data_IF_178958080266
#
_entry.id   IF_178958080266
#
_cell.length_a   1.000
_cell.length_b   1.000
_cell.length_c   1.000
_cell.angle_alpha   90.00
_cell.angle_beta   90.00
_cell.angle_gamma   90.00
#
_symmetry.space_group_name_H-M   'P 1'
#
loop_
_entity.id
_entity.type
_entity.pdbx_description
1 polymer ?
#
# COMPACT_ATOMS: atom_id res chain seq x y z
N UNK A 1 11.39 8.88 13.24
CA UNK A 1 10.78 8.67 11.38
C UNK A 1 12.15 8.07 11.12
N UNK A 2 13.14 8.32 11.04
CA UNK A 2 14.20 7.28 10.35
C UNK A 2 14.44 5.58 10.36
N UNK A 3 14.03 5.36 11.45
CA UNK A 3 14.08 3.62 11.77
C UNK A 3 12.43 3.23 11.01
N UNK A 4 11.62 3.73 11.11
CA UNK A 4 10.04 3.59 9.88
C UNK A 4 10.54 3.54 8.92
N UNK A 5 11.04 4.92 8.46
CA UNK A 5 11.76 4.96 7.09
C UNK A 5 12.57 3.64 6.32
N UNK A 6 13.30 2.94 7.08
CA UNK A 6 14.22 1.90 6.93
C UNK A 6 13.13 0.55 6.93
N UNK A 7 12.48 0.79 7.77
CA UNK A 7 11.42 -0.68 7.69
C UNK A 7 10.62 -0.44 7.17
N UNK A 8 9.93 0.15 6.60
CA UNK A 8 8.72 0.39 5.51
C UNK A 8 9.62 0.09 3.96
N UNK A 9 10.71 0.31 4.10
CA UNK A 9 11.83 0.33 2.80
C UNK A 9 11.92 -1.13 2.39
N UNK A 10 12.05 -1.78 3.79
CA UNK A 10 12.65 -3.36 3.90
C UNK A 10 11.31 -4.27 3.59
N UNK A 11 10.09 -3.35 3.99
CA UNK A 11 8.78 -4.58 3.92
C UNK A 11 8.04 -4.34 2.53
N UNK A 12 8.89 -3.27 1.70
CA UNK A 12 8.60 -2.62 0.48
C UNK A 12 9.29 -3.88 -0.70
N UNK A 13 10.66 -4.36 -0.20
CA UNK A 13 11.67 -5.22 -0.75
C UNK A 13 11.05 -6.30 -0.42
N UNK A 14 11.06 -6.65 0.81
CA UNK A 14 10.43 -8.19 0.97
C UNK A 14 9.27 -8.36 2.13
N UNK A 15 8.01 -8.00 1.48
CA UNK A 15 6.78 -7.92 2.20
C UNK A 15 6.90 -9.34 3.76
N UNK A 16 7.65 -10.03 3.11
CA UNK A 16 7.25 -11.85 3.91
C UNK A 16 8.25 -11.28 5.41
N UNK A 17 9.28 -10.25 5.67
CA UNK A 17 10.29 -9.86 6.27
C UNK A 17 9.44 -10.13 7.55
N UNK A 18 8.81 -10.84 8.57
CA UNK A 18 8.43 -10.96 10.02
C UNK A 18 9.37 -9.86 10.81
N UNK A 19 10.82 -9.78 11.02
CA UNK A 19 11.50 -9.01 11.67
C UNK A 19 11.12 -7.61 11.50
N UNK A 20 11.68 -7.08 9.91
CA UNK A 20 11.16 -5.48 9.88
C UNK A 20 9.34 -5.39 10.25
N UNK A 21 8.68 -6.32 9.60
CA UNK A 21 7.06 -5.98 10.00
C UNK A 21 6.90 -6.13 12.34
N UNK A 22 7.51 -6.76 12.66
CA UNK A 22 7.46 -6.89 14.11
C UNK A 22 8.47 -5.68 14.86
N UNK A 23 9.11 -5.34 14.11
CA UNK A 23 10.16 -3.90 14.65
C UNK A 23 9.34 -2.75 14.12
N UNK A 24 8.71 -2.79 12.74
CA UNK A 24 8.22 -1.22 12.25
C UNK A 24 6.69 -1.30 13.29
N UNK A 25 6.19 -2.56 13.81
CA UNK A 25 4.95 -2.11 14.83
C UNK A 25 5.00 -1.64 15.85
N UNK A 26 6.72 -2.12 16.94
CA UNK A 26 7.13 -2.09 17.99
C UNK A 26 7.46 -0.32 17.63
N UNK A 27 7.82 0.19 16.92
CA UNK A 27 8.12 1.67 16.35
C UNK A 27 6.91 2.59 16.61
N UNK A 28 5.89 2.11 15.64
CA UNK A 28 5.07 2.84 15.12
C UNK A 28 4.30 2.99 16.68
N UNK A 29 4.04 1.70 17.54
CA UNK A 29 3.42 1.96 19.03
C UNK A 29 3.83 3.09 19.68
N UNK A 30 5.18 3.76 19.41
CA UNK A 30 5.58 5.01 19.96
C UNK A 30 5.67 6.55 19.18
N UNK A 31 5.18 6.55 18.23
CA UNK A 31 4.55 7.07 17.16
C UNK A 31 3.55 8.21 18.41
N UNK A 32 3.55 9.02 18.02
CA UNK A 32 2.71 10.69 18.62
C UNK A 32 1.46 10.57 17.45
N UNK A 33 1.92 10.68 16.19
CA UNK A 33 0.50 10.44 15.57
C UNK A 33 0.66 8.87 15.27
N UNK A 34 -0.56 8.16 15.43
CA UNK A 34 -1.13 7.02 15.42
C UNK A 34 -2.30 7.51 13.86
N UNK A 35 -2.33 6.93 12.98
CA UNK A 35 -2.93 7.18 12.02
C UNK A 35 -4.57 6.40 12.43
N UNK A 36 -5.23 6.96 12.27
CA UNK A 36 -6.65 6.58 12.23
C UNK A 36 -7.26 5.68 11.48
N UNK A 37 -7.34 4.66 11.69
CA UNK A 37 -7.69 3.41 10.71
C UNK A 37 -9.07 3.02 10.50
N UNK A 38 -9.73 4.18 9.57
CA UNK A 38 -10.70 4.15 9.02
C UNK A 38 -11.01 2.87 7.94
N UNK A 39 -10.07 2.24 7.78
CA UNK A 39 -10.17 1.50 6.19
C UNK A 39 -11.02 0.28 6.91
N UNK A 40 -12.29 -0.24 5.51
CA UNK A 40 -13.30 -1.08 5.85
C UNK A 40 -12.49 -2.52 6.36
N UNK A 41 -13.33 -3.16 7.12
CA UNK A 41 -12.23 -4.38 7.19
C UNK A 41 -11.93 -5.50 6.14
N UNK A 42 -12.48 -5.31 5.09
CA UNK A 42 -12.32 -6.18 3.89
C UNK A 42 -10.93 -5.47 3.31
N UNK A 43 -10.82 -4.24 3.26
CA UNK A 43 -9.48 -3.74 3.01
C UNK A 43 -8.53 -3.94 3.71
N UNK A 44 -8.79 -4.15 4.86
CA UNK A 44 -7.41 -4.49 6.00
C UNK A 44 -7.29 -5.90 5.68
N UNK A 45 -8.04 -6.67 5.20
CA UNK A 45 -8.04 -8.20 4.75
C UNK A 45 -7.25 -8.03 3.50
N UNK A 46 -7.39 -7.28 2.49
CA UNK A 46 -7.25 -7.27 1.66
C UNK A 46 -5.64 -7.53 1.37
N UNK A 47 -4.99 -6.08 1.95
CA UNK A 47 -3.95 -5.43 2.32
C UNK A 47 -2.97 -6.88 3.43
N UNK A 48 -3.49 -7.38 3.84
CA UNK A 48 -2.93 -8.48 4.63
C UNK A 48 -2.87 -9.60 3.77
N UNK A 49 -3.67 -9.83 2.92
CA UNK A 49 -3.44 -10.87 1.73
C UNK A 49 -1.95 -10.42 1.21
N UNK A 50 -1.73 -8.94 0.36
CA UNK A 50 -0.99 -8.62 -0.63
C UNK A 50 -0.13 -8.76 0.33
N UNK A 51 0.18 -8.48 1.11
CA UNK A 51 1.22 -8.25 2.60
C UNK A 51 2.08 -9.82 2.57
N UNK A 52 0.62 -10.86 2.61
CA UNK A 52 1.54 -12.12 2.75
C UNK A 52 2.70 -13.26 1.55
N UNK A 53 2.62 -12.07 0.52
CA UNK A 53 3.61 -12.90 -0.53
C UNK A 53 4.73 -11.87 -1.46
N UNK A 54 5.48 -11.78 -1.66
CA UNK A 54 6.25 -11.30 -2.71
C UNK A 54 5.20 -10.98 -3.94
N UNK A 55 5.31 -10.14 -5.00
CA UNK A 55 4.60 -9.80 -6.26
C UNK A 55 4.79 -11.09 -6.96
N UNK A 56 6.22 -11.38 -7.33
CA UNK A 56 6.41 -12.49 -8.44
C UNK A 56 6.04 -13.98 -7.41
N UNK A 57 5.47 -14.25 -5.92
CA UNK A 57 5.01 -15.72 -5.54
C UNK A 57 3.66 -15.41 -5.83
N UNK A 58 2.97 -14.20 -5.82
CA UNK A 58 1.78 -13.87 -6.13
C UNK A 58 1.07 -14.37 -7.91
N UNK A 59 2.13 -13.65 -8.59
CA UNK A 59 2.40 -14.14 -10.30
C UNK A 59 2.17 -15.86 -10.65
N UNK A 60 3.31 -16.15 -10.03
CA UNK A 60 3.42 -18.04 -10.25
C UNK A 60 2.33 -18.38 -9.32
N UNK A 61 1.32 -18.64 -8.05
CA UNK A 61 0.52 -18.88 -7.81
C UNK A 61 -0.67 -18.30 -8.76
N UNK A 62 -0.94 -17.15 -9.22
CA UNK A 62 -1.90 -17.24 -10.46
C UNK A 62 -1.57 -18.06 -11.50
N UNK A 63 -0.55 -18.11 -12.63
CA UNK A 63 -0.36 -19.19 -12.91
C UNK A 63 -0.77 -20.66 -12.64
N UNK A 64 -0.30 -21.18 -11.60
CA UNK A 64 -0.41 -21.89 -10.90
C UNK A 64 -1.79 -22.99 -10.94
N UNK A 65 -2.72 -21.62 -10.67
CA UNK A 65 -4.29 -21.70 -10.38
C UNK A 65 -5.08 -22.07 -12.20
N UNK A 66 -4.00 -20.98 -12.68
CA UNK A 66 -4.15 -20.92 -14.16
C UNK A 66 -4.77 -22.64 -14.82
N UNK A 67 -3.31 -23.43 -14.48
CA UNK A 67 -2.96 -24.35 -15.27
C UNK A 67 -4.25 -25.56 -14.36
N UNK A 68 -4.19 -25.31 -13.20
CA UNK A 68 -5.38 -26.05 -12.53
C UNK A 68 -6.97 -26.06 -13.22
N UNK A 69 -7.08 -24.65 -13.39
CA UNK A 69 -8.46 -24.28 -14.38
C UNK A 69 -8.50 -25.35 -15.67
N UNK A 70 -7.19 -24.69 -16.17
CA UNK A 70 -7.38 -25.47 -17.49
C UNK A 70 -7.45 -26.83 -17.57
N UNK A 71 -6.85 -27.44 -16.33
CA UNK A 71 -7.88 -29.00 -16.13
C UNK A 71 -8.92 -29.14 -15.80
N UNK A 72 -9.31 -28.00 -15.17
CA UNK A 72 -10.82 -28.55 -14.99
C UNK A 72 -11.67 -28.10 -15.83
N UNK A 73 -11.27 -27.42 -16.89
CA UNK A 73 -12.37 -27.36 -18.20
C UNK A 73 -11.75 -28.50 -18.72
N UNK A 74 -11.02 -28.67 -19.17
CA UNK A 74 -10.39 -30.34 -19.48
C UNK A 74 -11.35 -31.14 -19.09
N UNK A 75 -11.43 -31.58 -17.77
CA UNK A 75 -12.21 -32.43 -17.43
C UNK A 75 -13.91 -32.33 -17.47
N UNK A 76 -14.37 -31.03 -17.46
CA UNK A 76 -15.55 -31.03 -17.97
C UNK A 76 -15.91 -31.74 -19.49
N UNK A 77 -15.09 -30.91 -20.29
CA UNK A 77 -14.97 -31.39 -21.77
C UNK A 77 -14.97 -32.36 -22.33
N UNK A 78 -13.75 -33.43 -22.30
CA UNK A 78 -13.69 -34.50 -21.83
C UNK A 78 -13.99 -36.01 -21.41
N UNK A 79 -14.64 -35.68 -20.17
CA UNK A 79 -14.74 -36.67 -19.07
C UNK A 79 -16.72 -37.32 -19.76
N UNK A 80 -16.41 -38.49 -20.18
CA UNK A 80 -17.75 -39.38 -19.87
C UNK A 80 -18.48 -39.41 -19.10
N UNK A 81 -18.11 -39.56 -17.41
CA UNK A 81 -18.34 -39.83 -16.53
C UNK A 81 -19.08 -38.67 -15.71
N UNK A 82 -20.53 -38.55 -15.77
CA UNK A 82 -21.23 -37.27 -15.05
C UNK A 82 -20.75 -36.59 -13.69
N UNK A 83 -20.12 -37.29 -13.24
CA UNK A 83 -19.57 -37.02 -11.73
C UNK A 83 -18.48 -35.80 -11.75
N UNK A 84 -17.63 -36.23 -12.93
CA UNK A 84 -16.16 -35.76 -13.12
C UNK A 84 -16.78 -34.75 -14.11
N UNK A 85 -17.57 -34.61 -14.75
CA UNK A 85 -17.91 -32.97 -15.58
C UNK A 85 -18.65 -32.39 -14.45
N UNK A 86 -19.61 -32.33 -13.57
CA UNK A 86 -19.86 -31.59 -12.67
C UNK A 86 -18.83 -31.28 -11.59
N UNK A 87 -18.03 -31.90 -11.41
CA UNK A 87 -16.58 -31.17 -10.54
C UNK A 87 -16.00 -30.66 -11.14
N UNK A 88 -16.19 -30.92 -12.38
CA UNK A 88 -14.90 -29.86 -13.59
C UNK A 88 -15.54 -28.83 -13.95
N UNK A 89 -17.12 -28.56 -13.64
CA UNK A 89 -17.76 -27.67 -13.67
C UNK A 89 -17.94 -26.76 -12.43
N UNK A 90 -18.31 -27.21 -11.58
CA UNK A 90 -18.44 -26.59 -10.29
C UNK A 90 -17.04 -26.01 -10.16
N UNK A 91 -15.99 -26.85 -9.68
CA UNK A 91 -14.82 -26.68 -9.53
C UNK A 91 -14.13 -25.79 -10.35
N UNK A 92 -14.41 -25.75 -11.48
CA UNK A 92 -14.12 -24.37 -12.82
C UNK A 92 -14.30 -23.04 -12.16
N UNK A 93 -15.61 -22.70 -11.90
CA UNK A 93 -16.35 -21.59 -11.68
C UNK A 93 -15.46 -21.32 -10.47
N UNK A 94 -15.50 -22.51 -9.71
CA UNK A 94 -14.87 -21.29 -8.30
C UNK A 94 -13.40 -21.07 -8.64
N UNK A 95 -12.43 -22.01 -9.26
CA UNK A 95 -11.28 -21.66 -9.67
C UNK A 95 -11.18 -20.28 -10.51
N UNK A 96 -12.00 -20.26 -11.41
CA UNK A 96 -12.11 -18.98 -12.15
C UNK A 96 -11.89 -18.09 -11.21
N UNK A 97 -13.07 -18.37 -10.28
CA UNK A 97 -13.05 -16.71 -9.38
C UNK A 97 -11.80 -16.60 -8.63
N UNK A 98 -11.46 -17.61 -8.08
CA UNK A 98 -9.70 -17.88 -7.32
C UNK A 98 -8.90 -16.85 -8.22
N UNK A 99 -8.65 -17.42 -9.78
CA UNK A 99 -8.01 -16.98 -10.52
C UNK A 99 -8.24 -15.25 -10.79
N UNK A 100 -9.19 -15.29 -10.97
CA UNK A 100 -9.23 -13.78 -10.91
C UNK A 100 -9.09 -12.74 -9.84
N UNK A 101 -9.65 -12.72 -8.50
CA UNK A 101 -9.07 -12.32 -7.35
C UNK A 101 -7.30 -12.53 -7.08
N UNK A 102 -6.68 -13.73 -7.29
CA UNK A 102 -4.82 -13.80 -7.65
C UNK A 102 -4.35 -13.09 -8.28
N UNK A 103 -5.26 -12.56 -9.67
CA UNK A 103 -4.72 -11.44 -10.88
C UNK A 103 -4.46 -10.18 -9.88
N UNK A 104 -5.75 -10.07 -9.29
CA UNK A 104 -6.36 -8.42 -8.59
C UNK A 104 -4.89 -8.56 -7.41
N UNK A 105 -4.83 -9.68 -6.82
CA UNK A 105 -4.16 -9.13 -5.52
C UNK A 105 -2.42 -9.03 -6.51
N UNK A 106 -1.88 -9.98 -7.21
CA UNK A 106 -0.56 -9.53 -7.97
C UNK A 106 -0.89 -8.34 -8.54
N UNK A 107 -1.74 -7.74 -9.13
CA UNK A 107 -1.23 -6.95 -9.78
C UNK A 107 -1.21 -5.51 -8.47
N UNK A 108 -2.42 -5.65 -7.51
CA UNK A 108 -1.80 -4.90 -6.44
C UNK A 108 -0.90 -4.94 -5.38
N UNK A 109 -0.10 -6.40 -5.45
CA UNK A 109 1.23 -6.24 -5.15
C UNK A 109 2.31 -5.21 -5.92
N UNK A 110 2.42 -5.39 -7.13
CA UNK A 110 3.05 -5.22 -8.40
C UNK A 110 3.38 -3.51 -7.63
N UNK A 111 1.72 -3.09 -8.05
CA UNK A 111 1.47 -1.43 -7.91
C UNK A 111 2.46 -0.97 -6.36
N UNK A 112 2.14 -1.99 -5.39
CA UNK A 112 2.56 -0.76 -4.03
C UNK A 112 4.20 -1.20 -4.01
N UNK A 113 4.69 -2.31 -5.33
CA UNK A 113 6.19 -2.67 -5.09
C UNK A 113 6.84 -0.97 -5.96
N UNK A 114 6.08 -1.20 -7.14
CA UNK A 114 6.37 -0.09 -7.24
C UNK A 114 5.99 1.66 -7.42
N UNK A 115 5.25 1.50 -6.54
CA UNK A 115 4.73 3.15 -6.09
C UNK A 115 5.73 3.83 -5.76
N UNK A 116 5.74 4.77 -5.90
CA UNK A 116 7.28 6.41 -5.00
C UNK A 116 6.36 7.21 -4.69
N UNK A 117 4.45 7.06 -4.20
CA UNK A 117 3.82 7.95 -3.44
C UNK A 117 3.30 7.72 -2.13
N UNK A 118 4.50 7.16 -1.38
CA UNK A 118 4.12 7.66 0.16
C UNK A 118 5.63 7.53 0.40
N UNK A 119 5.14 8.37 1.45
CA UNK A 119 6.73 8.84 2.52
C UNK A 119 6.82 9.42 3.64
N UNK A 120 7.65 9.18 4.90
CA UNK A 120 7.46 9.43 5.76
C UNK A 120 8.24 10.23 6.72
N UNK A 121 7.95 10.94 7.18
CA UNK A 121 7.95 12.15 8.22
C UNK A 121 8.80 12.25 8.78
N UNK A 122 10.40 13.28 8.73
CA UNK A 122 11.43 12.85 9.04
C UNK A 122 12.40 13.70 9.94
N UNK A 123 11.31 15.04 9.47
CA UNK A 123 11.23 16.59 10.70
C UNK A 123 11.00 15.90 11.91
N UNK A 124 11.35 16.11 13.36
CA UNK A 124 10.75 16.12 14.66
C UNK A 124 9.30 16.34 15.01
N UNK A 125 9.02 17.34 13.87
CA UNK A 125 7.75 18.04 13.77
C UNK A 125 7.59 18.76 12.30
N UNK A 126 6.39 18.59 11.44
CA UNK A 126 6.31 19.28 10.55
C UNK A 126 4.55 19.99 10.51
N UNK A 127 4.92 21.30 10.24
CA UNK A 127 3.00 21.74 9.86
C UNK A 127 2.52 21.93 8.37
N UNK A 128 1.67 21.53 8.41
CA UNK A 128 0.34 21.19 7.16
C UNK A 128 -0.20 22.17 6.99
N UNK A 129 0.38 22.93 5.55
CA UNK A 129 -0.96 23.68 5.06
C UNK A 129 -1.98 23.33 4.34
N UNK A 130 -2.85 24.77 4.17
CA UNK A 130 -3.93 24.42 3.32
C UNK A 130 -3.41 24.66 1.62
N UNK A 131 -2.09 25.53 1.69
CA UNK A 131 -1.80 25.86 -0.07
C UNK A 131 0.00 25.55 -0.07
N UNK A 132 0.54 25.40 -1.07
CA UNK A 132 1.60 24.88 -1.14
C UNK A 132 2.82 26.08 -1.01
N UNK A 133 2.41 26.92 0.14
CA UNK A 133 3.57 27.28 0.89
C UNK A 133 3.57 27.08 2.42
N UNK A 134 4.44 28.02 3.42
CA UNK A 134 4.62 28.10 4.43
C UNK A 134 3.09 28.96 5.26
N UNK A 135 2.81 27.90 6.19
CA UNK A 135 1.09 29.16 6.66
C UNK A 135 2.12 30.01 7.49
N UNK A 136 1.11 31.09 6.53
CA UNK A 136 1.54 32.59 7.23
C UNK A 136 0.58 32.81 8.41
N UNK A 137 -0.63 32.19 8.51
CA UNK A 137 -2.06 32.67 9.41
C UNK A 137 -2.19 31.20 10.18
N UNK A 138 -3.20 31.81 10.73
CA UNK A 138 -4.08 29.95 12.02
C UNK A 138 -4.93 29.53 10.94
N UNK A 139 -5.53 30.44 10.06
CA UNK A 139 -6.47 30.00 8.84
C UNK A 139 -5.67 28.94 8.09
N UNK A 140 -4.35 28.93 7.62
CA UNK A 140 -3.66 28.38 6.68
C UNK A 140 -3.04 26.80 7.65
N UNK A 141 -3.14 26.85 8.78
CA UNK A 141 -3.10 25.91 9.40
C UNK A 141 -3.57 24.81 9.48
N UNK A 142 -3.54 23.37 8.76
CA UNK A 142 -4.58 22.63 8.82
C UNK A 142 -4.15 21.01 10.25
N UNK A 143 -2.92 20.99 9.88
CA UNK A 143 -2.53 20.04 11.24
C UNK A 143 -1.23 20.01 11.76
N UNK A 144 -0.50 19.55 12.78
CA UNK A 144 0.66 19.73 12.71
C UNK A 144 1.10 17.92 12.82
N UNK A 145 2.23 17.19 12.34
CA UNK A 145 2.43 15.59 12.54
C UNK A 145 3.64 15.90 12.87
N UNK A 146 4.29 14.58 13.25
CA UNK A 146 4.96 14.44 14.05
C UNK A 146 6.30 13.51 12.78
N UNK A 147 7.20 13.51 13.49
CA UNK A 147 8.03 12.41 12.82
C UNK A 147 8.05 10.86 13.03
N UNK A 148 7.92 9.90 12.16
CA UNK A 148 7.40 8.21 12.03
C UNK A 148 6.44 8.32 11.31
N UNK A 149 5.52 9.79 11.27
CA UNK A 149 4.02 9.59 10.36
C UNK A 149 3.99 9.50 9.29
N UNK A 150 3.67 8.27 8.53
CA UNK A 150 3.43 7.64 7.30
C UNK A 150 1.92 8.40 6.22
N UNK A 151 2.78 8.99 5.50
CA UNK A 151 1.96 10.12 4.34
C UNK A 151 1.74 9.24 2.86
N UNK A 152 0.43 9.49 2.02
CA UNK A 152 0.37 9.58 0.83
C UNK A 152 0.73 10.47 0.20
N UNK A 153 1.51 10.53 -0.96
CA UNK A 153 1.56 11.73 -1.90
C UNK A 153 0.56 12.01 -2.88
N UNK A 154 -0.30 13.03 -3.20
CA UNK A 154 -1.14 12.82 -4.37
C UNK A 154 -0.74 13.50 -5.10
N UNK A 155 -0.03 14.41 -5.07
CA UNK A 155 0.17 15.58 -5.91
C UNK A 155 1.91 16.04 -5.46
N UNK A 156 2.46 16.70 -6.62
CA UNK A 156 3.92 17.70 -5.77
C UNK A 156 3.40 19.22 -7.04
N UNK A 157 4.05 20.19 -5.95
CA UNK A 157 3.84 21.55 -7.03
C UNK A 157 5.74 21.90 -6.48
N UNK A 158 6.28 22.39 -7.54
CA UNK A 158 7.73 22.72 -7.48
C UNK A 158 7.17 24.03 -7.15
N UNK A 159 8.67 24.79 -6.13
CA UNK A 159 8.32 25.90 -5.70
C UNK A 159 10.24 26.64 -6.14
N UNK A 160 10.14 27.53 -6.66
CA UNK A 160 12.03 27.53 -6.96
C UNK A 160 12.13 28.53 -6.23
N UNK A 161 11.20 29.30 -5.43
CA UNK A 161 11.51 30.45 -5.11
C UNK A 161 11.80 30.30 -3.27
N UNK A 162 11.71 29.06 -2.93
CA UNK A 162 11.59 28.76 -1.53
C UNK A 162 12.88 28.19 -1.58
N UNK A 163 13.90 28.93 -1.08
CA UNK A 163 15.32 28.06 -0.76
C UNK A 163 15.54 26.99 0.68
N UNK A 164 14.66 26.72 0.90
CA UNK A 164 14.40 25.64 1.68
C UNK A 164 13.41 24.52 1.52
N UNK A 165 12.48 24.60 0.72
CA UNK A 165 12.47 23.54 0.22
C UNK A 165 11.37 23.87 -1.70
N UNK A 166 12.46 23.54 -2.29
CA UNK A 166 12.26 23.37 -3.94
C UNK A 166 10.88 22.52 -4.44
N UNK A 167 10.17 21.75 -3.34
CA UNK A 167 8.91 21.26 -3.80
C UNK A 167 8.35 20.82 -2.69
N UNK A 168 6.96 21.05 -2.63
CA UNK A 168 5.69 20.88 -1.88
C UNK A 168 5.01 19.47 -2.32
N UNK A 169 4.63 18.88 -1.50
CA UNK A 169 4.09 17.68 -1.43
C UNK A 169 2.50 17.71 -1.08
N UNK A 170 1.40 17.43 -1.79
CA UNK A 170 0.05 17.50 -1.74
C UNK A 170 -0.01 15.73 -0.49
N UNK A 171 -0.58 16.20 0.48
CA UNK A 171 -0.33 14.56 1.28
C UNK A 171 -2.08 14.16 1.97
N UNK A 172 -1.77 12.77 2.02
CA UNK A 172 -3.35 12.31 2.29
C UNK A 172 -2.42 12.08 3.64
N UNK A 173 -3.70 12.33 5.03
CA UNK A 173 -3.27 11.69 5.89
C UNK A 173 -4.34 10.55 6.20
N UNK A 174 -5.65 10.89 6.27
CA UNK A 174 -6.47 10.02 6.18
C UNK A 174 -7.62 10.31 4.80
N UNK A 175 -8.46 9.53 5.04
CA UNK A 175 -9.77 9.12 3.66
C UNK A 175 -10.56 10.62 3.57
N UNK A 176 -10.38 11.84 4.50
CA UNK A 176 -10.56 13.02 4.50
C UNK A 176 -10.01 14.03 4.45
N UNK A 177 -8.32 13.87 4.87
CA UNK A 177 -7.47 15.27 5.21
C UNK A 177 -6.95 15.61 4.36
N UNK A 178 -6.34 16.00 3.26
CA UNK A 178 -5.57 16.57 2.41
C UNK A 178 -4.81 17.83 2.61
N UNK A 179 -3.42 17.91 2.60
CA UNK A 179 -2.71 19.35 3.37
C UNK A 179 -1.41 18.93 2.58
N UNK A 180 -0.51 20.35 2.24
CA UNK A 180 0.30 20.57 2.07
C UNK A 180 1.62 20.85 2.87
N UNK A 181 2.82 19.85 2.56
CA UNK A 181 3.98 19.85 3.21
C UNK A 181 4.76 19.80 1.98
N UNK A 182 6.21 20.29 3.06
CA UNK A 182 7.65 20.40 2.36
C UNK A 182 8.58 19.49 1.99
N UNK A 183 8.76 18.90 1.13
CA UNK A 183 9.73 18.45 0.55
C UNK A 183 11.05 17.61 1.41
N UNK A 184 11.36 19.08 1.98
CA UNK A 184 12.61 18.38 3.04
C UNK A 184 12.25 17.90 4.21
N UNK A 185 11.15 18.04 4.92
CA UNK A 185 10.88 17.52 6.16
C UNK A 185 10.11 15.68 6.10
N UNK A 186 9.78 15.56 4.94
CA UNK A 186 9.81 14.10 4.83
C UNK A 186 10.76 13.61 3.30
N UNK A 187 10.58 11.64 3.82
CA UNK A 187 11.04 11.17 2.49
C UNK A 187 10.76 9.90 2.12
N UNK A 188 10.72 9.74 0.63
CA UNK A 188 10.01 8.71 0.11
C UNK A 188 10.52 7.79 0.74
N UNK A 189 9.26 6.52 0.63
CA UNK A 189 9.59 5.51 0.67
C UNK A 189 10.19 4.78 -0.83
#
# INVERSE_FOLDING_TARGET
GKAVLCYERALRLDPTNEDARTNLDFVRNRIQDKPEDDTAFLAKVHHSVIGAMTADAWAWTAFVVFVILMGAIALYIFSTNVALRKTGFFGGIVLLIVFVYTLVVASDATGLASSHDTAVVTAPSTQLSSTPRAAKTSADKVVTIHEGTKVEIVDSVPTPDDPVSPMWYNVKINNSTKAWLRSSDVERI
#
